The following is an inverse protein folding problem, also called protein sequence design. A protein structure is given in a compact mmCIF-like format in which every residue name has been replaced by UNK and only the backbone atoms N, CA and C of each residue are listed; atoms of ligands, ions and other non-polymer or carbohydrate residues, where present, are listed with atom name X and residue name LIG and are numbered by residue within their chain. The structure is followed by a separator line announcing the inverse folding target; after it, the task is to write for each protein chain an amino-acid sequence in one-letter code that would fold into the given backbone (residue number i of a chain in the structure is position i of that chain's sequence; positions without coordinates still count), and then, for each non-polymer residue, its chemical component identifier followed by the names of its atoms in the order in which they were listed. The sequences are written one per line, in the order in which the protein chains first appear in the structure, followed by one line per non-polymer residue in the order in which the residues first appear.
data_IF_273623247750
#
_entry.id   IF_273623247750
#
_cell.length_a   1.000
_cell.length_b   1.000
_cell.length_c   1.000
_cell.angle_alpha   90.00
_cell.angle_beta   90.00
_cell.angle_gamma   90.00
#
_symmetry.space_group_name_H-M   'P 1'
#
loop_
_entity.id
_entity.type
_entity.pdbx_description
1 polymer ?
#
# COMPACT_ATOMS: atom_id res chain seq x y z
N UNK A 1 -12.28 -56.07 4.30
CA UNK A 1 -10.96 -55.08 4.18
C UNK A 1 -11.30 -54.16 2.92
N UNK A 2 -12.02 -53.12 2.80
CA UNK A 2 -12.22 -52.94 1.57
C UNK A 2 -12.95 -51.00 1.87
N UNK A 3 -13.09 -51.39 2.87
CA UNK A 3 -14.90 -49.32 3.59
C UNK A 3 -13.66 -48.42 3.93
N UNK A 4 -12.66 -48.30 4.29
CA UNK A 4 -11.82 -47.33 5.29
C UNK A 4 -10.99 -46.79 4.35
N UNK A 5 -10.55 -46.83 2.85
CA UNK A 5 -9.67 -46.27 2.48
C UNK A 5 -10.60 -44.77 1.78
N UNK A 6 -11.59 -45.42 1.62
CA UNK A 6 -12.39 -44.26 1.14
C UNK A 6 -12.94 -43.25 2.15
N UNK A 7 -13.38 -43.08 3.31
CA UNK A 7 -13.36 -42.51 4.09
C UNK A 7 -11.87 -41.14 4.31
N UNK A 8 -10.64 -42.04 4.10
CA UNK A 8 -9.51 -41.33 4.55
C UNK A 8 -9.12 -39.98 3.66
N UNK A 9 -9.20 -39.78 2.23
CA UNK A 9 -9.31 -38.77 1.10
C UNK A 9 -9.91 -38.29 2.11
N UNK A 10 -11.65 -38.04 2.44
CA UNK A 10 -12.97 -37.39 2.96
C UNK A 10 -11.93 -36.50 4.01
N UNK A 11 -11.50 -37.14 4.92
CA UNK A 11 -11.09 -36.40 5.33
C UNK A 11 -9.71 -35.62 5.78
N UNK A 12 -8.80 -35.93 4.79
CA UNK A 12 -7.72 -34.79 4.27
C UNK A 12 -8.21 -33.92 3.31
N UNK A 13 -9.47 -33.54 3.12
CA UNK A 13 -9.86 -32.27 2.10
C UNK A 13 -10.34 -31.89 3.33
N UNK A 14 -11.22 -32.01 4.25
CA UNK A 14 -11.95 -31.48 5.43
C UNK A 14 -10.73 -30.71 6.35
N UNK A 15 -9.84 -31.54 6.50
CA UNK A 15 -8.29 -30.64 7.33
C UNK A 15 -7.86 -29.79 6.64
N UNK A 16 -7.67 -29.93 5.34
CA UNK A 16 -7.00 -29.15 4.13
C UNK A 16 -8.06 -27.44 3.96
N UNK A 17 -9.45 -27.81 4.10
CA UNK A 17 -9.80 -26.28 4.01
C UNK A 17 -10.08 -25.57 5.11
N UNK A 18 -10.06 -26.75 6.44
CA UNK A 18 -9.99 -26.17 7.84
C UNK A 18 -8.97 -25.25 7.90
N UNK A 19 -8.15 -26.04 8.10
CA UNK A 19 -6.33 -25.21 7.75
C UNK A 19 -6.37 -24.07 6.41
N UNK A 20 -6.99 -24.03 5.44
CA UNK A 20 -6.72 -23.14 4.62
C UNK A 20 -7.57 -21.52 4.90
N UNK A 21 -8.91 -21.93 5.87
CA UNK A 21 -10.06 -20.88 6.01
C UNK A 21 -9.71 -20.48 7.39
N UNK A 22 -8.59 -21.18 8.42
CA UNK A 22 -8.29 -20.88 9.12
C UNK A 22 -7.11 -20.08 9.06
N UNK A 23 -6.08 -20.25 8.20
CA UNK A 23 -4.81 -19.69 7.99
C UNK A 23 -4.79 -18.08 7.02
N UNK A 24 -6.39 -17.66 6.58
CA UNK A 24 -6.63 -17.02 6.09
C UNK A 24 -6.45 -15.57 6.68
N UNK A 25 -6.90 -15.47 8.02
CA UNK A 25 -6.81 -14.66 9.13
C UNK A 25 -5.59 -14.50 10.46
N UNK A 26 -4.89 -15.54 10.59
CA UNK A 26 -3.78 -15.94 11.01
C UNK A 26 -2.97 -15.21 10.72
N UNK A 27 -2.79 -15.28 8.88
CA UNK A 27 -1.58 -14.81 8.64
C UNK A 27 -1.09 -13.16 8.40
N UNK A 28 -2.27 -12.46 8.97
CA UNK A 28 -2.51 -11.00 9.00
C UNK A 28 -1.61 -10.22 9.97
N UNK A 29 -1.48 -11.52 11.11
CA UNK A 29 -0.50 -10.70 12.28
C UNK A 29 0.65 -12.24 12.67
N UNK A 30 0.64 -12.49 11.45
CA UNK A 30 1.78 -14.36 11.76
C UNK A 30 3.06 -14.09 12.77
N UNK A 31 3.50 -12.98 12.76
CA UNK A 31 4.62 -12.46 13.58
C UNK A 31 4.50 -11.00 14.33
N UNK A 32 5.06 -11.02 15.29
CA UNK A 32 4.88 -9.32 15.88
C UNK A 32 5.41 -8.32 15.35
N UNK A 33 6.61 -8.67 13.97
CA UNK A 33 7.35 -7.75 13.43
C UNK A 33 6.20 -7.37 12.35
N UNK A 34 5.35 -8.70 11.75
CA UNK A 34 4.50 -8.06 9.95
C UNK A 34 3.14 -7.30 10.79
N UNK A 35 2.66 -7.46 11.93
CA UNK A 35 1.38 -6.82 12.78
C UNK A 35 2.30 -5.54 12.68
N UNK A 36 3.88 -5.11 13.34
CA UNK A 36 3.86 -3.99 13.42
C UNK A 36 4.12 -3.06 12.36
N UNK A 37 4.59 -3.45 11.21
CA UNK A 37 4.71 -3.31 9.62
C UNK A 37 3.56 -2.76 8.90
N UNK A 38 2.35 -3.95 9.72
CA UNK A 38 0.36 -3.45 9.28
C UNK A 38 0.38 -1.88 9.55
N UNK A 39 0.64 -1.90 11.25
CA UNK A 39 0.42 -0.64 11.80
C UNK A 39 0.87 0.17 11.20
N UNK A 40 2.22 0.77 10.54
CA UNK A 40 2.80 1.12 10.16
C UNK A 40 2.33 1.54 8.59
N UNK A 41 1.80 0.98 7.98
CA UNK A 41 1.29 0.93 6.49
C UNK A 41 -0.20 1.38 6.47
N UNK A 42 -0.84 1.39 7.98
CA UNK A 42 -1.92 1.90 8.26
C UNK A 42 -1.95 3.62 8.29
N UNK A 43 -1.36 3.30 9.76
CA UNK A 43 -0.95 5.01 9.60
C UNK A 43 -0.28 5.70 8.59
N UNK A 44 0.79 4.91 7.76
CA UNK A 44 0.87 5.94 6.87
C UNK A 44 -0.26 6.55 5.60
N UNK A 45 -1.30 5.83 5.56
CA UNK A 45 -2.05 5.64 4.61
C UNK A 45 -3.29 6.82 5.51
N UNK A 46 -3.60 6.95 6.48
CA UNK A 46 -4.28 8.29 7.62
C UNK A 46 -3.58 9.09 7.11
N UNK A 47 -2.18 9.01 7.76
CA UNK A 47 -1.65 11.05 7.83
C UNK A 47 -1.22 11.00 5.72
N UNK A 48 -1.16 9.85 5.19
CA UNK A 48 -1.55 10.18 3.78
C UNK A 48 -2.41 11.08 3.15
N UNK A 49 -3.49 10.75 3.65
CA UNK A 49 -4.73 11.29 3.27
C UNK A 49 -4.58 13.17 3.83
N UNK A 50 -4.38 12.87 5.08
CA UNK A 50 -4.14 14.22 5.46
C UNK A 50 -3.25 15.42 4.62
N UNK A 51 -1.85 14.73 4.07
CA UNK A 51 -1.25 15.24 3.22
C UNK A 51 -2.35 15.46 1.69
N UNK A 52 -2.62 14.82 1.47
CA UNK A 52 -3.23 14.97 0.13
C UNK A 52 -4.35 15.87 0.48
N UNK A 53 -5.04 16.04 1.76
CA UNK A 53 -6.21 17.72 1.86
C UNK A 53 -5.57 18.61 2.02
N UNK A 54 -3.98 18.40 2.84
CA UNK A 54 -3.23 19.82 3.16
C UNK A 54 -2.49 20.56 1.31
N UNK A 55 -1.59 19.78 0.57
CA UNK A 55 -1.55 20.20 -0.58
C UNK A 55 -2.85 20.08 -1.41
N UNK A 56 -4.10 19.63 -1.70
CA UNK A 56 -5.22 20.47 -2.38
C UNK A 56 -5.75 21.72 -1.75
N UNK A 57 -5.39 21.97 -0.40
CA UNK A 57 -5.56 23.34 0.39
C UNK A 57 -4.89 23.87 0.10
N UNK A 58 -3.98 23.80 -0.49
CA UNK A 58 -2.75 25.16 -0.26
C UNK A 58 -1.88 25.38 1.12
N UNK A 59 -1.88 24.32 1.51
CA UNK A 59 -1.46 24.50 3.32
C UNK A 59 0.07 23.84 3.14
N UNK A 60 1.49 24.64 3.75
CA UNK A 60 2.47 24.40 4.45
C UNK A 60 2.38 23.31 5.28
N UNK A 61 4.03 22.34 4.73
CA UNK A 61 4.03 21.17 5.62
C UNK A 61 4.17 21.54 6.93
N UNK A 62 3.44 20.42 7.33
CA UNK A 62 2.95 20.74 9.23
C UNK A 62 3.67 18.73 9.91
N UNK A 63 3.11 19.14 11.14
CA UNK A 63 3.39 17.76 11.92
C UNK A 63 3.04 16.44 10.86
N UNK A 64 1.62 16.64 10.29
CA UNK A 64 1.34 15.78 9.66
C UNK A 64 2.23 15.09 8.45
N UNK A 65 2.51 16.04 7.43
CA UNK A 65 3.43 15.89 6.79
C UNK A 65 4.77 15.16 7.45
N UNK A 66 5.44 15.18 8.51
CA UNK A 66 6.79 14.68 9.43
C UNK A 66 6.03 13.59 9.19
N UNK A 67 4.68 13.18 10.31
CA UNK A 67 4.26 12.01 10.24
C UNK A 67 4.11 10.77 9.04
N UNK A 68 3.59 11.41 8.38
CA UNK A 68 3.51 10.57 6.91
C UNK A 68 5.09 9.79 6.42
N UNK A 69 6.02 11.54 6.48
CA UNK A 69 7.15 10.96 5.98
C UNK A 69 7.86 9.65 6.55
N UNK A 70 7.52 9.68 8.30
CA UNK A 70 8.32 8.74 9.02
C UNK A 70 7.31 7.64 8.74
N UNK A 71 6.48 7.30 8.84
CA UNK A 71 5.28 6.34 8.87
C UNK A 71 5.57 5.68 7.30
N UNK A 72 5.65 6.33 6.32
CA UNK A 72 6.08 6.11 5.10
C UNK A 72 7.04 5.48 4.88
N UNK A 73 8.33 6.29 5.20
CA UNK A 73 9.98 5.33 5.15
C UNK A 73 9.81 4.62 5.84
N UNK A 74 9.62 4.39 7.09
CA UNK A 74 9.31 3.09 8.00
C UNK A 74 8.71 1.95 7.40
N UNK A 75 7.50 1.96 6.53
CA UNK A 75 6.67 0.94 6.39
C UNK A 75 7.50 0.45 5.14
N UNK A 76 8.05 1.04 4.17
CA UNK A 76 8.85 0.55 3.14
C UNK A 76 10.18 0.01 3.35
N UNK A 77 10.53 0.97 4.10
CA UNK A 77 11.91 -0.01 4.83
C UNK A 77 11.74 -1.06 5.58
N UNK A 78 10.84 -1.69 6.63
CA UNK A 78 10.37 -2.62 6.97
C UNK A 78 9.58 -3.54 6.08
N UNK A 79 9.00 -3.10 5.05
CA UNK A 79 8.72 -4.11 3.96
C UNK A 79 9.80 -4.84 3.17
N UNK A 80 10.97 -4.36 3.08
CA UNK A 80 12.18 -4.80 2.52
C UNK A 80 12.49 -6.44 3.17
N UNK A 81 12.43 -6.46 4.94
CA UNK A 81 12.35 -6.95 5.70
C UNK A 81 11.88 -8.12 5.78
N UNK A 82 10.62 -8.04 5.67
CA UNK A 82 9.44 -9.01 5.46
C UNK A 82 10.10 -10.60 4.60
N UNK A 83 10.15 -11.37 5.41
CA UNK A 83 9.91 -12.61 4.99
C UNK A 83 9.27 -13.23 3.41
N UNK A 84 10.41 -13.24 2.53
CA UNK A 84 9.65 -13.12 1.10
C UNK A 84 10.16 -14.45 0.63
N UNK A 85 9.59 -15.88 0.18
CA UNK A 85 9.89 -16.49 -0.80
C UNK A 85 10.50 -16.39 -1.95
N UNK A 86 10.59 -15.57 -2.49
CA UNK A 86 11.16 -15.53 -3.75
C UNK A 86 11.54 -13.53 -3.71
N UNK A 87 12.39 -12.66 -3.80
CA UNK A 87 13.32 -12.23 -4.11
C UNK A 87 13.30 -11.58 -5.98
N UNK A 88 13.27 -10.55 -6.34
CA UNK A 88 12.18 -9.30 -5.87
C UNK A 88 11.01 -9.82 -5.84
N UNK A 89 10.24 -9.00 -4.93
CA UNK A 89 8.62 -8.84 -4.76
C UNK A 89 8.20 -8.40 -5.30
N UNK A 90 7.08 -7.96 -6.07
CA UNK A 90 6.40 -6.77 -6.40
C UNK A 90 6.70 -5.75 -5.48
N UNK A 91 6.06 -5.78 -4.53
CA UNK A 91 6.09 -4.75 -3.81
C UNK A 91 7.23 -4.20 -3.51
N UNK A 92 8.40 -5.03 -3.21
CA UNK A 92 9.65 -4.23 -3.30
C UNK A 92 10.08 -3.22 -4.14
N UNK A 93 9.43 -3.46 -5.54
CA UNK A 93 9.84 -2.25 -6.46
C UNK A 93 8.80 -1.63 -6.02
N UNK A 94 7.41 -1.54 -5.89
CA UNK A 94 7.05 -0.02 -5.22
C UNK A 94 7.24 0.40 -4.17
N UNK A 95 8.02 -0.58 -2.82
CA UNK A 95 8.99 0.29 -1.90
C UNK A 95 9.63 1.43 -2.51
N UNK A 96 10.79 0.71 -3.38
CA UNK A 96 12.00 1.71 -4.03
C UNK A 96 10.97 2.40 -4.57
N UNK A 97 10.24 2.62 -5.33
CA UNK A 97 9.99 3.82 -6.36
C UNK A 97 9.06 4.55 -5.64
N UNK A 98 8.59 4.10 -4.38
CA UNK A 98 8.06 5.10 -3.16
C UNK A 98 8.85 6.29 -2.23
N UNK A 99 10.42 5.57 -2.08
CA UNK A 99 11.42 5.74 -1.51
C UNK A 99 11.97 7.25 -2.53
N UNK A 100 12.10 6.54 -3.84
CA UNK A 100 12.86 8.02 -5.08
C UNK A 100 11.98 9.01 -5.00
N UNK A 101 10.45 8.74 -4.64
CA UNK A 101 9.37 10.02 -4.99
C UNK A 101 9.58 10.85 -3.30
N UNK A 102 9.65 10.06 -2.86
CA UNK A 102 9.77 10.73 -1.23
C UNK A 102 11.35 11.22 -0.66
N UNK A 103 12.37 11.03 -1.45
CA UNK A 103 13.75 11.84 -1.68
C UNK A 103 13.50 12.86 -1.87
N UNK A 104 13.14 12.88 -3.55
CA UNK A 104 12.21 13.75 -4.58
C UNK A 104 12.00 14.95 -3.91
N UNK A 105 10.53 13.83 -3.10
CA UNK A 105 9.91 15.24 -2.43
C UNK A 105 10.56 16.13 -0.77
N UNK A 106 11.68 15.09 -0.41
CA UNK A 106 12.46 15.89 0.43
C UNK A 106 13.59 17.11 -0.12
N UNK A 107 13.89 16.51 -1.14
CA UNK A 107 15.32 17.33 -1.24
C UNK A 107 14.17 18.55 -2.28
N UNK A 108 12.89 18.54 -3.00
CA UNK A 108 12.17 19.67 -2.90
C UNK A 108 12.05 20.52 -2.01
N UNK A 109 11.69 20.14 -0.46
CA UNK A 109 11.40 20.58 0.58
C UNK A 109 12.84 21.63 1.18
N UNK A 110 13.90 20.59 1.51
CA UNK A 110 14.83 20.80 2.16
C UNK A 110 15.66 21.73 1.46
N UNK A 111 16.21 21.03 0.21
CA UNK A 111 17.46 22.02 -0.31
C UNK A 111 16.79 23.24 -1.68
N UNK A 112 15.70 22.72 -2.18
CA UNK A 112 14.70 23.73 -3.19
C UNK A 112 14.14 24.65 -2.94
N UNK A 113 13.52 24.45 -1.17
CA UNK A 113 12.55 25.71 -0.44
C UNK A 113 11.45 25.63 -1.73
N UNK A 114 10.89 24.59 -2.41
CA UNK A 114 9.56 24.70 -3.46
C UNK A 114 9.68 25.61 -4.24
N UNK A 115 11.36 26.20 -4.85
CA UNK A 115 11.73 26.97 -5.67
C UNK A 115 11.10 26.34 -7.09
N UNK A 116 10.66 27.51 -8.20
CA UNK A 116 10.01 27.25 -9.46
C UNK A 116 9.26 25.96 -9.15
N UNK A 117 10.19 24.54 -10.30
CA UNK A 117 8.94 23.22 -10.45
C UNK A 117 8.93 22.37 -9.40
N UNK A 118 9.94 23.00 -8.59
CA UNK A 118 10.29 22.00 -7.76
C UNK A 118 9.15 21.99 -6.69
N UNK A 119 8.20 22.65 -6.15
CA UNK A 119 6.86 22.66 -5.57
C UNK A 119 6.21 21.98 -6.31
N UNK A 120 5.99 21.71 -7.39
CA UNK A 120 5.12 20.66 -8.32
C UNK A 120 5.80 19.16 -7.90
N UNK A 121 7.03 19.04 -8.18
CA UNK A 121 7.66 17.54 -8.03
C UNK A 121 7.76 17.64 -6.42
N UNK A 122 7.54 18.58 -5.28
CA UNK A 122 6.98 17.95 -4.12
C UNK A 122 5.49 17.50 -3.99
N UNK A 123 4.91 18.11 -4.67
CA UNK A 123 2.89 17.48 -4.59
C UNK A 123 2.80 16.41 -5.40
N UNK A 124 3.53 16.27 -6.69
CA UNK A 124 3.25 15.31 -7.29
C UNK A 124 4.82 13.61 -5.95
N UNK A 125 5.56 13.95 -5.84
CA UNK A 125 6.32 13.04 -5.30
C UNK A 125 5.16 12.42 -3.77
N UNK A 126 5.17 13.34 -2.77
CA UNK A 126 4.36 13.43 -2.08
C UNK A 126 2.81 12.34 -2.70
N UNK A 127 2.53 12.74 -3.36
CA UNK A 127 1.01 12.04 -3.62
C UNK A 127 1.31 11.02 -4.50
N UNK A 128 2.29 10.85 -5.61
CA UNK A 128 2.85 9.44 -5.54
C UNK A 128 2.88 8.28 -4.79
N UNK A 129 3.79 8.65 -3.65
CA UNK A 129 3.87 8.15 -2.29
C UNK A 129 2.87 7.37 -2.19
N UNK A 130 1.97 7.68 -1.37
CA UNK A 130 0.71 8.23 -1.19
C UNK A 130 -0.34 7.01 -1.83
N UNK A 131 -0.72 7.27 -2.80
CA UNK A 131 -1.26 6.66 -4.37
C UNK A 131 -0.50 5.00 -4.00
N UNK A 132 0.94 4.71 -3.85
CA UNK A 132 1.42 3.86 -4.33
C UNK A 132 1.25 2.59 -2.70
N UNK A 133 1.13 3.64 -1.40
CA UNK A 133 0.51 2.77 -0.78
C UNK A 133 -1.33 2.03 -0.59
N UNK A 134 -1.84 2.86 -1.13
CA UNK A 134 -3.10 2.73 -1.58
C UNK A 134 -3.15 1.75 -2.44
N UNK A 135 -2.25 1.58 -3.63
CA UNK A 135 -2.26 0.20 -4.82
C UNK A 135 -2.63 -0.70 -3.68
N UNK A 136 -1.11 -0.96 -3.25
CA UNK A 136 -0.72 -1.72 -1.62
C UNK A 136 -1.65 -2.40 -0.98
N UNK A 137 -2.66 -1.46 -0.61
CA UNK A 137 -3.95 -1.45 0.52
C UNK A 137 -4.96 -2.45 -0.57
N UNK A 138 -5.51 -1.95 -1.67
CA UNK A 138 -5.67 -2.80 -2.36
C UNK A 138 -5.73 -4.14 -2.74
N UNK A 139 -4.21 -3.84 -2.96
CA UNK A 139 -3.81 -5.49 -2.84
C UNK A 139 -4.34 -6.50 -1.88
N UNK A 140 -3.28 -6.00 -0.92
CA UNK A 140 -3.89 -6.72 0.58
C UNK A 140 -5.04 -7.09 0.64
N UNK A 141 -6.42 -6.13 0.52
CA UNK A 141 -7.40 -6.18 1.01
C UNK A 141 -8.31 -7.59 0.04
N UNK A 142 -7.62 -7.35 -1.33
CA UNK A 142 -8.52 -8.68 -2.15
C UNK A 142 -7.61 -9.89 -1.93
N UNK A 143 -6.13 -9.92 -0.78
CA UNK A 143 -5.70 -10.88 -0.93
C UNK A 143 -6.31 -11.49 0.78
N UNK A 144 -6.63 -10.81 2.05
CA UNK A 144 -6.69 -10.76 3.38
C UNK A 144 -8.55 -11.08 3.23
N UNK A 145 -9.25 -10.05 2.89
CA UNK A 145 -10.76 -10.35 2.53
C UNK A 145 -11.56 -11.26 2.19
N UNK A 146 -12.02 -12.20 2.77
CA UNK A 146 -12.71 -13.54 2.31
C UNK A 146 -14.08 -12.84 0.69
N UNK A 147 -14.56 -11.59 1.40
CA UNK A 147 -15.62 -11.57 0.35
C UNK A 147 -15.07 -11.11 -0.54
N UNK A 148 -13.92 -10.29 -0.96
CA UNK A 148 -13.30 -9.79 -1.86
C UNK A 148 -12.15 -10.35 -2.47
N UNK A 149 -11.40 -11.19 -1.86
CA UNK A 149 -11.15 -12.44 -2.39
C UNK A 149 -11.78 -13.24 -3.33
N UNK A 150 -12.78 -14.05 -2.66
CA UNK A 150 -14.02 -14.58 -3.50
C UNK A 150 -14.31 -14.10 -4.91
N UNK A 151 -13.83 -12.78 -5.23
CA UNK A 151 -14.37 -11.96 -6.28
C UNK A 151 -13.11 -11.97 -7.36
N UNK A 152 -12.09 -12.26 -6.96
CA UNK A 152 -10.92 -12.16 -7.94
C UNK A 152 -10.25 -12.70 -6.91
N UNK A 153 -10.09 -14.55 -7.20
CA UNK A 153 -8.92 -15.25 -6.21
C UNK A 153 -7.61 -15.68 -6.67
N UNK A 154 -7.67 -15.25 -7.84
CA UNK A 154 -5.84 -15.48 -8.63
C UNK A 154 -5.15 -13.75 -8.63
N UNK A 155 -5.86 -12.93 -7.94
CA UNK A 155 -5.41 -11.56 -8.27
C UNK A 155 -4.01 -11.51 -6.55
N UNK A 156 -2.84 -10.84 -6.81
CA UNK A 156 -2.79 -10.07 -8.23
C UNK A 156 -1.72 -10.57 -9.16
N UNK A 157 -1.46 -11.91 -9.16
CA UNK A 157 -1.06 -12.68 -10.36
C UNK A 157 -1.18 -12.87 -11.49
N UNK A 158 -2.95 -13.12 -11.59
CA UNK A 158 -3.67 -13.15 -12.62
C UNK A 158 -4.61 -12.09 -12.27
N UNK A 159 -4.66 -10.95 -12.71
CA UNK A 159 -6.23 -10.04 -12.52
C UNK A 159 -7.40 -10.07 -12.82
N UNK A 160 -7.87 -10.27 -12.35
CA UNK A 160 -9.83 -10.52 -12.70
C UNK A 160 -10.11 -8.97 -12.49
N UNK A 161 -11.07 -8.97 -13.14
CA UNK A 161 -11.90 -7.72 -13.79
C UNK A 161 -12.35 -6.85 -12.16
N UNK A 162 -12.98 -7.38 -11.40
CA UNK A 162 -12.74 -6.43 -9.87
C UNK A 162 -11.75 -6.61 -8.91
N UNK A 163 -10.63 -6.81 -9.30
CA UNK A 163 -9.50 -6.34 -8.47
C UNK A 163 -8.73 -5.21 -9.69
N UNK A 164 -8.75 -5.32 -11.29
CA UNK A 164 -8.64 -4.56 -11.95
C UNK A 164 -9.63 -3.38 -11.86
N UNK A 165 -10.79 -3.28 -11.79
CA UNK A 165 -11.24 -2.39 -11.66
C UNK A 165 -11.21 -1.59 -10.22
N UNK A 166 -11.02 -2.19 -9.12
CA UNK A 166 -11.26 -1.38 -8.38
C UNK A 166 -9.68 -0.35 -8.00
N UNK A 167 -8.33 -1.25 -8.93
CA UNK A 167 -6.88 -0.34 -9.27
C UNK A 167 -7.17 0.56 -9.73
N UNK A 168 -7.63 0.46 -10.91
CA UNK A 168 -8.31 1.64 -12.10
C UNK A 168 -8.85 3.05 -11.41
N UNK A 169 -9.90 2.28 -10.43
CA UNK A 169 -10.59 3.77 -9.90
C UNK A 169 -9.77 4.43 -8.69
N UNK A 170 -8.85 3.71 -8.17
CA UNK A 170 -8.06 4.18 -7.31
C UNK A 170 -6.59 4.78 -7.51
N UNK A 171 -6.38 4.60 -8.96
CA UNK A 171 -5.33 5.76 -10.20
C UNK A 171 -5.92 6.83 -10.21
N UNK A 172 -7.36 6.53 -11.00
CA UNK A 172 -8.16 7.45 -11.42
C UNK A 172 -8.29 8.76 -10.26
N UNK A 173 -8.75 8.53 -9.14
CA UNK A 173 -9.23 9.29 -7.80
C UNK A 173 -7.68 9.83 -7.40
N UNK A 174 -6.20 9.13 -7.77
CA UNK A 174 -4.89 9.65 -6.81
C UNK A 174 -4.51 10.17 -8.33
N UNK A 175 -4.54 10.37 -10.08
CA UNK A 175 -4.70 11.07 -11.11
C UNK A 175 -4.85 12.21 -10.59
N UNK A 176 -6.36 12.40 -10.29
CA UNK A 176 -6.93 13.64 -10.08
C UNK A 176 -6.57 14.57 -8.72
N UNK A 177 -6.20 14.44 -7.93
CA UNK A 177 -5.64 14.03 -7.00
C UNK A 177 -4.24 15.17 -6.58
N UNK A 178 -3.46 14.56 -7.05
CA UNK A 178 -2.35 14.94 -7.64
C UNK A 178 -2.28 15.80 -8.59
N UNK A 179 -3.16 15.92 -9.78
CA UNK A 179 -3.33 16.95 -10.61
C UNK A 179 -3.53 18.17 -10.07
N UNK A 180 -4.52 18.16 -9.02
CA UNK A 180 -4.96 19.21 -8.34
C UNK A 180 -3.99 19.73 -7.24
N UNK A 181 -3.39 18.94 -7.34
CA UNK A 181 -2.21 19.04 -5.58
C UNK A 181 -0.88 19.94 -6.45
N UNK A 182 -1.00 19.61 -7.83
CA UNK A 182 0.42 20.66 -8.60
C UNK A 182 -0.28 21.89 -8.55
N UNK A 183 -1.28 21.80 -9.23
CA UNK A 183 -2.02 23.18 -9.19
C UNK A 183 -2.30 23.87 -8.42
N UNK A 184 -2.79 23.54 -7.01
CA UNK A 184 -3.02 24.26 -5.60
C UNK A 184 -1.95 24.62 -4.77
N UNK A 185 -0.86 23.89 -4.88
CA UNK A 185 0.39 23.55 -4.00
C UNK A 185 1.03 25.04 -4.87
N UNK A 186 0.75 26.41 -3.41
CA UNK A 186 1.81 26.97 -4.04
C UNK A 186 2.09 27.68 -3.02
N UNK A 187 2.84 27.43 -1.83
CA UNK A 187 3.34 27.82 -0.59
C UNK A 187 3.99 29.23 -0.70
N UNK A 188 3.43 30.12 0.22
CA UNK A 188 4.00 31.31 0.13
C UNK A 188 5.69 31.40 0.48
N UNK A 189 6.70 31.85 0.10
CA UNK A 189 7.97 31.86 0.23
C UNK A 189 8.48 32.21 2.18
#
# INVERSE_FOLDING_TARGET
MRRDAGLQWLRRDQWRSRDADAGAGEIMFATPFTAFHTLLSLAAIVTGACVMSMLVKNRRPDVWTLAFLATMIATDVTGFLLPAPKFPLPSHIFGIISLVFLALALLAHYAFHFTGAWRGIYAAGMGIAVYLNFFVLVTQLFLKVPALHALARNAPDNPEPPFLIAQVVVLAIFVWLIWKSVKSFRPAA
#
